data_IF_691043834647
#
_entry.id   IF_691043834647
#
_cell.length_a   1.000
_cell.length_b   1.000
_cell.length_c   1.000
_cell.angle_alpha   90.00
_cell.angle_beta   90.00
_cell.angle_gamma   90.00
#
_symmetry.space_group_name_H-M   'P 1'
#
loop_
_entity.id
_entity.type
_entity.pdbx_description
1 polymer ?
#
# COMPACT_ATOMS: atom_id res chain seq x y z
N UNK A 1 -2.29 17.24 31.18
CA UNK A 1 -1.99 17.47 30.22
C UNK A 1 -1.85 15.76 29.52
N UNK A 2 -2.15 15.33 28.73
CA UNK A 2 -2.24 13.37 28.07
C UNK A 2 -1.26 13.46 26.99
N UNK A 3 0.16 12.88 27.40
CA UNK A 3 0.95 12.78 26.31
C UNK A 3 0.17 11.52 25.19
N UNK A 4 -0.57 12.79 24.20
CA UNK A 4 -0.86 11.58 22.85
C UNK A 4 -0.06 10.44 22.73
N UNK A 5 0.64 9.21 22.94
CA UNK A 5 1.22 8.39 22.41
C UNK A 5 1.12 8.78 21.18
N UNK A 6 2.05 8.94 20.31
CA UNK A 6 2.12 8.83 18.94
C UNK A 6 2.37 7.23 18.73
N UNK A 7 1.71 6.64 17.69
CA UNK A 7 1.74 5.66 16.95
C UNK A 7 3.51 5.71 16.73
N UNK A 8 3.79 4.02 16.63
CA UNK A 8 5.32 4.21 16.18
C UNK A 8 5.62 3.07 15.34
N UNK A 9 6.39 2.88 14.17
CA UNK A 9 6.34 1.46 13.34
C UNK A 9 7.59 0.35 13.85
N UNK A 10 7.84 0.40 14.61
CA UNK A 10 9.38 -0.32 15.49
C UNK A 10 8.51 -1.57 16.06
N UNK A 11 7.52 -1.77 16.33
CA UNK A 11 6.95 -2.64 16.68
C UNK A 11 6.25 -3.35 15.91
N UNK A 12 5.64 -3.22 14.88
CA UNK A 12 4.73 -3.26 13.60
C UNK A 12 5.88 -4.06 12.52
N UNK A 13 6.76 -3.41 12.14
CA UNK A 13 7.35 -3.67 10.79
C UNK A 13 8.17 -5.01 11.04
N UNK A 14 8.60 -5.62 12.12
CA UNK A 14 8.69 -7.29 11.97
C UNK A 14 7.44 -8.46 12.01
N UNK A 15 6.30 -7.74 12.02
CA UNK A 15 5.37 -8.71 11.64
C UNK A 15 5.07 -8.50 10.17
N UNK A 16 5.15 -7.23 9.57
CA UNK A 16 5.29 -7.25 8.34
C UNK A 16 6.42 -8.29 7.54
N UNK A 17 7.40 -8.12 7.69
CA UNK A 17 8.54 -8.74 7.42
C UNK A 17 8.35 -10.62 7.87
N UNK A 18 7.36 -11.04 8.45
CA UNK A 18 7.46 -12.68 9.03
C UNK A 18 6.21 -12.90 8.31
N UNK A 19 5.12 -12.39 8.16
CA UNK A 19 3.98 -12.73 7.96
C UNK A 19 3.86 -13.54 6.80
N UNK A 20 2.71 -14.17 6.75
CA UNK A 20 2.52 -14.64 5.30
C UNK A 20 2.13 -14.16 3.78
N UNK A 21 1.03 -13.32 3.83
CA UNK A 21 0.16 -12.26 3.68
C UNK A 21 0.30 -10.74 4.60
N UNK A 22 0.33 -9.82 3.34
CA UNK A 22 0.59 -8.19 3.76
C UNK A 22 -0.29 -8.01 2.73
N UNK A 23 -1.38 -7.22 3.20
CA UNK A 23 -2.06 -6.24 2.51
C UNK A 23 -2.12 -4.55 3.04
N UNK A 24 -1.88 -4.17 2.05
CA UNK A 24 -1.62 -2.04 2.09
C UNK A 24 -2.93 -1.93 1.46
N UNK A 25 -3.80 -0.86 1.88
CA UNK A 25 -4.90 -0.16 1.07
C UNK A 25 -4.69 1.21 1.65
N UNK A 26 -4.31 2.05 0.53
CA UNK A 26 -3.95 3.37 0.66
C UNK A 26 -3.95 4.10 -0.56
N UNK A 27 -4.97 5.32 -0.76
CA UNK A 27 -4.77 5.87 -1.81
C UNK A 27 -3.57 6.21 -2.73
N UNK A 28 -2.61 6.17 -2.01
CA UNK A 28 -1.21 6.31 -2.33
C UNK A 28 -0.52 5.52 -1.42
N UNK A 29 1.32 5.09 -1.78
CA UNK A 29 1.56 4.64 -0.71
C UNK A 29 2.74 4.82 -0.35
N UNK A 30 3.29 6.15 0.23
CA UNK A 30 4.46 6.45 0.66
C UNK A 30 5.16 6.17 1.74
N UNK A 31 4.64 5.02 2.52
CA UNK A 31 5.37 5.31 3.53
C UNK A 31 6.51 4.28 4.01
N UNK A 32 7.82 5.52 3.81
CA UNK A 32 9.45 4.44 3.69
C UNK A 32 9.44 2.98 4.62
N UNK A 33 9.79 3.26 6.01
CA UNK A 33 9.72 1.96 6.65
C UNK A 33 8.69 0.46 6.15
N UNK A 34 7.66 1.25 6.30
CA UNK A 34 6.89 -0.12 5.87
C UNK A 34 7.01 -0.71 4.45
N UNK A 35 7.60 0.79 3.45
CA UNK A 35 8.08 0.26 2.09
C UNK A 35 8.97 -1.16 2.40
N UNK A 36 9.98 -0.38 3.45
CA UNK A 36 11.67 -1.34 3.61
C UNK A 36 10.80 -2.57 3.66
N UNK A 37 10.02 -2.94 4.71
CA UNK A 37 9.42 -4.21 5.28
C UNK A 37 9.10 -5.45 4.38
N UNK A 38 8.47 -4.31 3.59
CA UNK A 38 7.45 -5.24 2.56
C UNK A 38 8.64 -5.23 0.94
N UNK A 39 9.47 -4.72 1.10
CA UNK A 39 10.68 -4.73 -0.28
C UNK A 39 11.38 -5.94 0.51
N UNK A 40 12.15 -5.79 1.43
CA UNK A 40 12.85 -7.03 2.22
C UNK A 40 12.23 -8.42 2.26
N UNK A 41 10.49 -8.91 1.78
CA UNK A 41 9.74 -9.83 2.03
C UNK A 41 9.86 -10.64 0.37
N UNK A 42 9.44 -9.14 -0.11
CA UNK A 42 9.52 -9.56 -1.96
C UNK A 42 10.70 -9.92 -1.78
N UNK A 43 11.83 -9.78 -1.79
CA UNK A 43 12.99 -9.80 -2.81
C UNK A 43 13.86 -11.52 -1.45
N UNK A 44 13.21 -11.46 -0.78
CA UNK A 44 12.91 -12.99 0.08
C UNK A 44 12.35 -14.13 -0.58
N UNK A 45 11.58 -13.71 -1.32
CA UNK A 45 10.44 -14.87 -2.21
C UNK A 45 9.28 -14.67 -0.81
N UNK A 46 9.10 -14.41 -0.10
CA UNK A 46 8.20 -14.55 0.92
C UNK A 46 6.83 -14.41 0.57
N UNK A 47 5.78 -15.08 0.53
CA UNK A 47 4.74 -15.10 1.12
C UNK A 47 3.68 -14.03 -0.42
N UNK A 48 2.32 -13.74 0.03
CA UNK A 48 1.41 -13.15 -0.99
C UNK A 48 1.73 -11.02 -0.43
N UNK A 49 1.90 -10.47 -1.13
CA UNK A 49 2.06 -8.98 -1.18
C UNK A 49 0.41 -8.82 -1.67
N UNK A 50 0.12 -7.86 -1.25
CA UNK A 50 -1.65 -7.40 -1.90
C UNK A 50 -1.60 -6.11 -1.93
N UNK A 51 -1.57 -5.09 -2.73
CA UNK A 51 -1.82 -3.45 -3.06
C UNK A 51 -2.82 -3.02 -3.28
N UNK A 52 -3.39 -2.14 -2.52
CA UNK A 52 -5.15 -1.76 -3.41
C UNK A 52 -4.68 0.05 -3.16
N UNK A 53 -4.95 1.00 -4.53
CA UNK A 53 -4.79 1.60 -4.45
C UNK A 53 -5.38 2.74 -5.18
N UNK A 54 -5.62 3.68 -5.57
CA UNK A 54 -6.70 4.76 -6.28
C UNK A 54 -5.71 4.58 -7.51
N UNK A 55 -6.88 5.04 -8.74
CA UNK A 55 -6.30 5.52 -10.42
C UNK A 55 -4.73 6.17 -10.44
N UNK A 56 -4.76 7.15 -9.53
CA UNK A 56 -3.85 8.26 -9.39
C UNK A 56 -2.08 7.72 -8.89
N UNK A 57 -2.67 6.56 -8.30
CA UNK A 57 -1.54 5.83 -7.25
C UNK A 57 -0.39 5.61 -8.08
N UNK A 58 -0.49 5.11 -9.59
CA UNK A 58 1.06 4.92 -10.29
C UNK A 58 1.66 6.02 -10.99
N UNK A 59 0.77 7.19 -11.40
CA UNK A 59 1.13 8.57 -11.88
C UNK A 59 1.79 9.18 -10.36
N UNK A 60 1.98 8.87 -9.69
CA UNK A 60 2.53 9.44 -8.07
C UNK A 60 4.19 9.30 -8.35
N UNK A 61 5.13 9.95 -8.41
CA UNK A 61 6.21 9.59 -8.87
C UNK A 61 7.05 9.24 -7.11
N UNK A 62 6.17 10.05 -5.88
CA UNK A 62 6.53 9.50 -4.86
C UNK A 62 5.99 7.76 -4.33
N UNK A 63 5.26 8.03 -4.68
CA UNK A 63 4.28 6.23 -4.96
C UNK A 63 5.29 4.81 -4.75
N UNK A 64 5.32 4.00 -3.86
CA UNK A 64 5.61 2.93 -3.97
C UNK A 64 5.24 1.75 -4.67
N UNK A 65 4.02 1.76 -4.83
CA UNK A 65 2.86 0.92 -5.08
C UNK A 65 3.84 0.40 -6.96
N UNK A 66 3.78 0.97 -7.86
CA UNK A 66 4.86 0.62 -8.92
C UNK A 66 5.81 -0.20 -8.74
N UNK A 67 6.87 -0.07 -8.17
CA UNK A 67 8.08 -0.94 -7.49
C UNK A 67 7.57 -2.45 -7.38
N UNK A 68 6.77 -2.29 -6.17
CA UNK A 68 6.19 -3.33 -5.74
C UNK A 68 5.78 -4.49 -6.97
N UNK A 69 4.38 -3.60 -7.75
CA UNK A 69 4.13 -4.57 -8.51
C UNK A 69 5.20 -5.66 -9.60
N UNK A 70 6.33 -4.35 -9.72
CA UNK A 70 7.42 -4.90 -10.48
C UNK A 70 8.03 -6.16 -9.80
N UNK A 71 7.98 -6.35 -8.60
CA UNK A 71 8.48 -7.33 -7.10
C UNK A 71 7.77 -8.49 -7.59
N UNK A 72 6.68 -8.39 -8.08
CA UNK A 72 6.01 -9.76 -7.80
C UNK A 72 4.32 -9.19 -7.18
N UNK A 73 4.01 -8.10 -6.16
CA UNK A 73 3.20 -7.51 -4.87
C UNK A 73 1.59 -7.85 -6.46
N UNK A 74 0.56 -8.25 -6.16
CA UNK A 74 -0.33 -7.93 -6.79
C UNK A 74 -1.10 -6.57 -6.34
N UNK A 75 -0.92 -5.15 -7.44
CA UNK A 75 -1.44 -4.15 -7.01
C UNK A 75 -2.93 -4.11 -7.96
N UNK A 76 -3.71 -3.50 -6.68
CA UNK A 76 -5.14 -3.27 -7.52
C UNK A 76 -5.62 -1.90 -7.34
N UNK A 77 -6.38 -1.51 -8.38
CA UNK A 77 -6.59 0.08 -8.37
C UNK A 77 -8.32 0.04 -8.57
N UNK A 78 -8.53 0.81 -7.39
CA UNK A 78 -10.25 0.83 -7.04
C UNK A 78 -10.44 2.81 -7.74
N UNK A 79 -11.44 2.53 -7.92
CA UNK A 79 -12.17 4.07 -8.87
C UNK A 79 -13.21 3.56 -8.58
N UNK A 80 -14.43 4.60 -8.44
CA UNK A 80 -14.15 5.50 -7.30
C UNK A 80 -13.06 5.40 -5.94
N UNK A 81 -12.28 6.12 -5.75
CA UNK A 81 -11.54 5.50 -4.58
C UNK A 81 -12.48 6.05 -3.00
N UNK A 82 -12.67 5.13 -2.77
CA UNK A 82 -13.73 5.19 -1.19
C UNK A 82 -13.17 5.54 0.14
N UNK A 83 -12.31 5.59 0.42
CA UNK A 83 -11.68 5.78 1.59
C UNK A 83 -11.04 7.49 2.12
N UNK A 84 -11.07 7.93 2.99
CA UNK A 84 -10.46 9.32 3.08
C UNK A 84 -9.03 8.48 3.87
N UNK A 85 -7.69 9.42 3.71
CA UNK A 85 -6.29 9.06 3.79
C UNK A 85 -6.46 8.71 5.29
N UNK A 86 -7.00 8.63 6.81
CA UNK A 86 -7.11 8.30 7.77
C UNK A 86 -7.97 7.02 7.61
N UNK A 87 -8.50 6.75 6.34
CA UNK A 87 -9.07 5.29 6.25
C UNK A 87 -7.48 3.95 5.61
N UNK A 88 -6.65 5.01 5.89
CA UNK A 88 -5.50 3.63 5.37
C UNK A 88 -5.05 3.05 6.12
N UNK A 89 -4.92 1.49 5.61
CA UNK A 89 -4.17 0.60 6.79
C UNK A 89 -3.66 -0.35 6.08
N UNK A 90 -2.61 -1.55 6.72
CA UNK A 90 -1.91 -2.16 7.03
C UNK A 90 -2.31 -3.42 7.39
N UNK A 91 -2.58 -4.59 6.92
CA UNK A 91 -3.23 -5.80 7.74
C UNK A 91 -1.65 -6.70 6.92
N UNK A 92 -1.96 -8.06 8.74
CA UNK A 92 -0.42 -8.97 8.33
C UNK A 92 -1.63 -10.16 8.87
N UNK A 93 -1.25 -11.25 7.81
CA UNK A 93 -2.14 -12.31 7.59
C UNK A 93 -3.88 -12.32 8.72
N UNK A 94 -4.33 -11.02 8.19
CA UNK A 94 -5.62 -11.03 8.62
C UNK A 94 -5.92 -11.13 10.34
N UNK A 95 -5.10 -10.83 10.76
CA UNK A 95 -4.69 -10.68 12.39
C UNK A 95 -4.12 -9.25 13.40
N UNK A 96 -3.40 -8.99 12.26
CA UNK A 96 -2.41 -7.65 12.57
C UNK A 96 -2.72 -6.54 11.76
N UNK A 97 -2.66 -5.54 12.50
CA UNK A 97 -2.86 -4.31 11.84
C UNK A 97 -2.70 -2.80 12.13
N UNK A 98 -2.76 -1.99 11.34
CA UNK A 98 -2.20 -0.66 11.42
C UNK A 98 -3.09 0.34 10.51
N UNK A 99 -4.45 1.39 10.98
CA UNK A 99 -5.08 1.85 10.36
C UNK A 99 -4.51 3.48 11.02
N UNK A 100 -4.81 4.28 9.50
CA UNK A 100 -4.53 5.88 9.90
C UNK A 100 -3.49 6.22 8.58
N UNK A 101 -3.55 7.70 8.17
CA UNK A 101 -3.27 8.72 7.55
C UNK A 101 -0.94 8.27 7.44
N UNK A 102 -0.74 7.51 7.87
CA UNK A 102 0.83 7.03 7.97
C UNK A 102 0.66 6.28 7.60
N UNK A 103 0.26 5.08 7.09
CA UNK A 103 -0.27 4.19 6.12
C UNK A 103 0.50 4.79 4.41
N UNK A 104 -0.23 5.65 4.38
CA UNK A 104 -0.34 6.61 3.16
C UNK A 104 1.21 7.35 2.97
N UNK A 105 1.80 7.28 4.43
CA UNK A 105 2.83 8.19 4.43
C UNK A 105 2.64 9.85 4.29
N UNK A 106 1.72 10.17 4.84
CA UNK A 106 0.62 11.21 5.31
C UNK A 106 1.10 11.97 6.75
N UNK A 107 1.32 13.16 7.25
CA UNK A 107 1.52 13.82 8.71
C UNK A 107 0.17 13.36 9.25
N UNK A 108 0.31 12.87 10.47
CA UNK A 108 -0.55 12.62 11.71
C UNK A 108 -0.35 13.69 12.53
N UNK A 109 -0.66 14.85 12.72
CA UNK A 109 -0.47 15.58 13.97
C UNK A 109 -1.80 15.54 14.76
N UNK A 110 -2.67 14.67 13.99
CA UNK A 110 -3.75 14.34 15.52
C UNK A 110 -3.61 12.75 16.05
N UNK A 111 -2.60 12.33 15.43
CA UNK A 111 -2.23 10.79 16.19
C UNK A 111 -3.47 9.86 15.85
N UNK A 112 -4.03 10.08 14.75
CA UNK A 112 -5.30 8.93 14.24
C UNK A 112 -4.66 7.32 13.64
N UNK A 113 -3.40 7.49 13.60
CA UNK A 113 -2.80 6.38 13.07
C UNK A 113 -2.88 5.34 14.59
N UNK A 114 -3.18 4.38 14.28
CA UNK A 114 -3.19 3.14 15.79
C UNK A 114 -2.84 1.87 15.17
N UNK A 115 -2.71 0.66 16.41
CA UNK A 115 -2.42 -0.21 15.82
C UNK A 115 -4.46 -0.89 15.88
N UNK A 116 -4.70 -1.78 15.35
CA UNK A 116 -6.27 -2.71 15.25
C UNK A 116 -6.50 -3.73 16.45
N UNK A 117 -7.08 -4.16 16.86
CA UNK A 117 -7.58 -5.48 17.47
C UNK A 117 -7.53 -6.35 16.74
N UNK A 118 -7.62 -7.56 17.07
CA UNK A 118 -7.54 -8.43 16.16
C UNK A 118 -9.45 -8.75 15.32
N UNK A 119 -10.43 -8.42 15.88
CA UNK A 119 -11.47 -8.08 15.45
C UNK A 119 -10.99 -7.07 14.53
N UNK A 120 -11.13 -6.27 14.61
CA UNK A 120 -11.36 -5.38 13.73
C UNK A 120 -10.17 -5.46 13.06
N UNK A 121 -8.93 -6.53 12.59
CA UNK A 121 -8.04 -6.80 11.63
C UNK A 121 -8.89 -7.34 11.20
N UNK A 122 -9.71 -8.57 11.13
CA UNK A 122 -10.42 -9.40 10.82
C UNK A 122 -11.58 -8.57 9.74
N UNK A 123 -12.14 -7.84 10.34
CA UNK A 123 -13.33 -6.54 9.21
C UNK A 123 -12.35 -6.11 8.27
N UNK A 124 -11.11 -5.64 8.64
CA UNK A 124 -10.61 -4.63 7.57
C UNK A 124 -10.04 -5.39 6.21
N UNK A 125 -9.36 -6.83 7.03
CA UNK A 125 -9.43 -7.89 5.98
C UNK A 125 -10.11 -8.33 5.12
N UNK A 126 -11.48 -8.28 5.59
CA UNK A 126 -12.60 -8.97 4.75
C UNK A 126 -12.84 -7.14 3.66
N UNK A 127 -12.80 -6.57 4.44
CA UNK A 127 -13.08 -5.31 3.45
C UNK A 127 -12.08 -5.15 2.45
N UNK A 128 -10.77 -5.22 2.85
CA UNK A 128 -9.64 -4.90 1.73
C UNK A 128 -9.83 -6.20 0.61
N UNK A 129 -9.83 -7.31 0.78
CA UNK A 129 -10.57 -8.73 -0.28
C UNK A 129 -11.72 -8.08 -1.27
N UNK A 130 -12.49 -7.03 -0.81
CA UNK A 130 -14.01 -6.78 -1.68
C UNK A 130 -13.09 -5.49 -2.21
N UNK A 131 -12.13 -4.86 -2.16
CA UNK A 131 -11.78 -3.69 -2.82
C UNK A 131 -10.65 -4.31 -3.86
N UNK A 132 -10.08 -5.43 -3.51
CA UNK A 132 -9.67 -6.00 -4.47
C UNK A 132 -10.29 -6.87 -5.14
N UNK A 133 -11.36 -7.68 -5.16
CA UNK A 133 -12.43 -8.06 -6.00
C UNK A 133 -13.13 -6.86 -6.93
N UNK A 134 -13.34 -5.76 -6.43
CA UNK A 134 -13.69 -4.39 -6.95
C UNK A 134 -12.67 -4.15 -7.78
N UNK A 135 -11.46 -3.75 -7.59
CA UNK A 135 -10.56 -3.25 -8.19
C UNK A 135 -9.86 -3.90 -9.62
N UNK A 136 -9.36 -3.27 -10.52
CA UNK A 136 -8.86 -4.07 -11.26
C UNK A 136 -7.36 -4.26 -11.36
N UNK A 137 -6.80 -5.45 -11.31
CA UNK A 137 -5.56 -5.52 -11.66
C UNK A 137 -4.17 -4.98 -12.28
N UNK A 138 -3.57 -4.46 -11.86
CA UNK A 138 -2.32 -3.59 -12.19
C UNK A 138 -1.29 -4.36 -12.56
N UNK A 139 -1.14 -4.53 -13.61
CA UNK A 139 0.38 -5.07 -14.09
C UNK A 139 1.36 -3.98 -14.37
N UNK A 140 2.54 -3.67 -13.91
CA UNK A 140 3.41 -3.14 -14.45
C UNK A 140 4.48 -3.62 -15.20
N UNK A 141 4.28 -3.58 -16.93
CA UNK A 141 4.81 -3.58 -17.98
C UNK A 141 5.86 -2.66 -18.16
N UNK A 142 7.05 -3.18 -17.61
CA UNK A 142 8.38 -2.48 -18.09
C UNK A 142 8.77 -2.17 -19.56
N UNK A 143 8.11 -3.09 -20.14
CA UNK A 143 8.59 -2.66 -22.21
C UNK A 143 7.74 -1.99 -22.03
N UNK A 144 6.22 -2.24 -21.88
CA UNK A 144 5.00 -1.25 -22.34
C UNK A 144 5.67 -0.22 -21.91
N UNK A 145 5.74 0.66 -20.68
CA UNK A 145 6.64 1.95 -20.13
C UNK A 145 7.72 2.63 -20.63
N UNK A 146 9.09 1.32 -21.10
CA UNK A 146 9.97 1.94 -21.68
C UNK A 146 9.29 2.67 -23.18
N UNK A 147 8.49 1.58 -24.09
CA UNK A 147 7.93 2.18 -25.31
C UNK A 147 7.47 3.54 -25.39
N UNK A 148 6.46 3.67 -24.23
CA UNK A 148 5.60 4.79 -24.11
C UNK A 148 6.67 6.27 -23.68
N UNK A 149 7.68 5.70 -23.03
CA UNK A 149 8.72 7.06 -22.71
C UNK A 149 9.23 7.20 -24.26
N UNK A 150 10.30 6.11 -25.04
CA UNK A 150 10.07 6.52 -26.35
C UNK A 150 9.10 7.35 -27.16
N UNK A 151 8.15 6.71 -27.20
CA UNK A 151 7.06 7.30 -28.05
C UNK A 151 6.81 9.21 -27.78
N UNK A 152 6.74 8.89 -26.14
CA UNK A 152 7.01 10.25 -25.76
C UNK A 152 7.94 11.29 -26.58
N UNK A 153 9.50 10.53 -25.82
CA UNK A 153 10.63 11.58 -26.22
C UNK A 153 10.32 11.93 -27.65
N UNK A 154 10.03 10.96 -28.59
CA UNK A 154 9.83 11.06 -29.89
C UNK A 154 8.77 11.94 -30.48
N UNK A 155 7.97 12.39 -29.51
CA UNK A 155 6.76 13.22 -30.34
C UNK A 155 5.43 12.60 -30.54
N UNK A 156 5.91 11.09 -30.34
CA UNK A 156 4.39 10.64 -31.44
C UNK A 156 3.17 10.41 -30.71
N UNK A 157 3.38 10.66 -29.30
CA UNK A 157 1.94 10.84 -28.18
C UNK A 157 2.12 12.20 -27.36
N UNK A 158 1.11 12.63 -27.23
CA UNK A 158 1.10 13.75 -26.39
C UNK A 158 1.31 13.21 -25.13
N UNK A 159 1.60 14.07 -23.75
CA UNK A 159 1.80 13.91 -22.36
C UNK A 159 0.15 13.67 -21.74
#
# INVERSE_FOLDING_TARGET
>A
MSSAWAFSWEGFLPLVERGQYVMVVAPVFRERPLMEAIWRRLRDGKGGVYLVGSREAPNDGASYFLVFSYWGAGLYLVDPWPLKPEGSFVLVDGRRGVLGPQVAGLSDPDGKTRELSEEEAKVWWEYGRKLIAAGSEYRYDLKAQALLHVMRRLGLIRR
#
